data_IF_721988426163
#
_entry.id   IF_721988426163
#
_cell.length_a   1.000
_cell.length_b   1.000
_cell.length_c   1.000
_cell.angle_alpha   90.00
_cell.angle_beta   90.00
_cell.angle_gamma   90.00
#
_symmetry.space_group_name_H-M   'P 1'
#
loop_
_entity.id
_entity.type
_entity.pdbx_description
1 polymer ?
#
# COMPACT_ATOMS: atom_id res chain seq x y z
N UNK A 1 4.99 -34.94 17.40
CA UNK A 1 5.51 -33.40 16.77
C UNK A 1 7.02 -33.63 16.59
N UNK A 2 7.74 -32.38 15.47
CA UNK A 2 8.81 -32.39 14.84
C UNK A 2 9.29 -31.11 14.68
N UNK A 3 10.36 -30.72 15.25
CA UNK A 3 11.12 -29.78 14.86
C UNK A 3 11.21 -29.45 13.74
N UNK A 4 11.12 -28.21 13.61
CA UNK A 4 11.51 -27.18 11.96
C UNK A 4 12.49 -25.85 12.56
N UNK A 5 12.45 -25.27 11.37
CA UNK A 5 13.28 -23.87 11.59
C UNK A 5 12.45 -22.55 11.14
N UNK A 6 11.19 -23.09 10.01
CA UNK A 6 10.28 -22.12 10.17
C UNK A 6 8.77 -22.80 9.81
N UNK A 7 8.11 -21.81 10.34
CA UNK A 7 6.54 -22.21 10.48
C UNK A 7 5.76 -21.51 8.73
N UNK A 8 4.74 -22.09 8.64
CA UNK A 8 3.90 -21.79 7.44
C UNK A 8 3.75 -20.10 7.98
N UNK A 9 3.77 -19.68 6.45
CA UNK A 9 3.26 -18.27 6.50
C UNK A 9 2.06 -17.65 5.72
N UNK A 10 1.25 -18.75 5.13
CA UNK A 10 -0.36 -18.92 4.58
C UNK A 10 -0.49 -19.69 4.56
N UNK A 11 -1.91 -19.66 4.38
CA UNK A 11 -3.20 -20.61 4.42
C UNK A 11 -2.73 -21.81 3.82
N UNK A 12 -1.79 -22.09 2.27
CA UNK A 12 -1.36 -22.85 1.48
C UNK A 12 -0.50 -23.43 1.91
N UNK A 13 0.33 -22.92 2.42
CA UNK A 13 1.72 -23.64 3.22
C UNK A 13 1.09 -24.22 4.07
N UNK A 14 0.15 -23.90 5.30
CA UNK A 14 -0.74 -24.80 6.32
C UNK A 14 -1.12 -25.60 6.07
N UNK A 15 -1.70 -26.18 4.64
CA UNK A 15 -2.48 -27.13 3.80
C UNK A 15 -1.77 -28.18 3.10
N UNK A 16 -0.44 -27.97 2.47
CA UNK A 16 0.53 -28.31 2.38
C UNK A 16 1.11 -28.91 3.61
N UNK A 17 2.07 -28.71 4.58
CA UNK A 17 2.33 -29.28 5.94
C UNK A 17 1.52 -30.00 6.59
N UNK A 18 0.40 -29.59 6.36
CA UNK A 18 -0.93 -30.90 6.45
C UNK A 18 -1.09 -31.46 6.25
N UNK A 19 -1.13 -31.18 4.97
CA UNK A 19 -1.22 -33.00 4.12
C UNK A 19 -0.25 -34.12 3.63
N UNK A 20 1.46 -33.38 4.60
CA UNK A 20 2.21 -34.01 4.53
C UNK A 20 2.32 -34.90 5.47
N UNK A 21 2.05 -33.71 6.81
CA UNK A 21 2.29 -34.68 7.97
C UNK A 21 0.60 -35.51 8.59
N UNK A 22 -0.06 -35.69 7.75
CA UNK A 22 -1.84 -36.54 7.74
C UNK A 22 -2.24 -36.04 8.46
N UNK A 23 -2.21 -34.52 9.12
CA UNK A 23 -3.34 -34.15 9.97
C UNK A 23 -4.74 -33.95 9.57
N UNK A 24 -5.67 -34.60 10.30
CA UNK A 24 -7.05 -34.48 9.55
C UNK A 24 -7.63 -32.94 9.85
N UNK A 25 -8.96 -32.87 9.70
CA UNK A 25 -10.19 -32.03 9.94
C UNK A 25 -10.56 -31.97 11.21
N UNK A 26 -10.96 -30.88 11.82
CA UNK A 26 -11.53 -30.95 13.36
C UNK A 26 -13.56 -31.23 12.81
N UNK A 27 -14.18 -31.45 13.75
CA UNK A 27 -15.86 -31.59 13.31
C UNK A 27 -16.48 -30.00 12.27
N UNK A 28 -15.73 -29.19 12.13
CA UNK A 28 -16.08 -27.69 11.84
C UNK A 28 -15.61 -28.17 10.25
N UNK A 29 -14.44 -28.49 10.11
CA UNK A 29 -13.69 -28.44 8.79
C UNK A 29 -12.27 -27.93 8.66
N UNK A 30 -12.06 -27.71 10.33
CA UNK A 30 -10.86 -26.52 10.35
C UNK A 30 -9.56 -27.49 10.21
N UNK A 31 -8.34 -26.96 9.90
CA UNK A 31 -7.51 -28.21 9.43
C UNK A 31 -6.67 -28.32 11.30
N UNK A 32 -6.25 -29.37 11.21
CA UNK A 32 -5.99 -29.76 12.46
C UNK A 32 -4.09 -29.48 13.06
N UNK A 33 -3.41 -29.16 11.65
CA UNK A 33 -2.19 -29.26 11.92
C UNK A 33 -1.88 -27.45 12.62
N UNK A 34 -0.70 -27.96 13.51
CA UNK A 34 -0.06 -26.67 14.36
C UNK A 34 1.32 -26.64 13.76
N UNK A 35 1.74 -25.05 13.77
CA UNK A 35 3.42 -24.96 14.03
C UNK A 35 3.38 -23.64 14.88
N UNK A 36 3.57 -23.99 15.86
CA UNK A 36 4.36 -22.83 16.83
C UNK A 36 5.63 -23.23 18.16
N UNK A 37 5.98 -22.31 18.47
CA UNK A 37 7.27 -22.20 19.18
C UNK A 37 6.98 -23.16 20.60
N UNK A 38 7.68 -24.08 21.27
CA UNK A 38 8.14 -24.70 22.44
C UNK A 38 7.81 -23.79 23.27
N UNK A 39 7.45 -24.46 25.11
CA UNK A 39 7.49 -22.99 26.22
C UNK A 39 8.91 -22.66 26.22
N UNK A 40 10.26 -23.32 26.08
CA UNK A 40 11.63 -22.75 26.06
C UNK A 40 12.06 -21.77 24.99
N UNK A 41 11.17 -21.63 24.23
CA UNK A 41 11.51 -21.00 22.86
C UNK A 41 12.75 -21.48 22.39
N UNK A 42 13.00 -22.66 22.18
CA UNK A 42 14.03 -23.40 21.74
C UNK A 42 14.38 -23.66 20.57
N UNK A 43 12.84 -24.10 19.79
CA UNK A 43 12.37 -24.52 18.90
C UNK A 43 11.16 -24.55 18.67
N UNK A 44 10.87 -24.53 17.33
CA UNK A 44 9.44 -24.75 16.24
C UNK A 44 9.04 -25.98 16.85
N UNK A 45 7.71 -26.06 16.33
CA UNK A 45 7.43 -27.86 16.70
C UNK A 45 5.85 -27.29 15.56
N UNK A 46 6.42 -28.59 14.79
CA UNK A 46 4.53 -28.95 13.68
C UNK A 46 4.44 -30.19 14.34
N UNK A 47 2.81 -29.90 14.28
CA UNK A 47 2.39 -31.52 14.89
C UNK A 47 0.45 -31.09 14.24
N UNK A 48 -0.06 -32.31 14.53
CA UNK A 48 -1.52 -32.40 14.20
C UNK A 48 -2.23 -32.05 15.84
N UNK A 49 -3.50 -31.59 15.88
CA UNK A 49 -3.65 -31.01 17.51
C UNK A 49 -4.93 -32.19 17.14
N UNK A 50 -5.95 -32.83 18.53
CA UNK A 50 -6.42 -33.75 18.64
C UNK A 50 -7.73 -32.98 19.25
N UNK A 51 -8.86 -32.88 18.70
CA UNK A 51 -9.91 -32.35 19.10
C UNK A 51 -10.18 -30.86 18.30
N UNK A 52 -11.13 -30.17 18.92
CA UNK A 52 -11.45 -28.96 18.13
C UNK A 52 -10.52 -27.80 18.15
N UNK A 53 -10.62 -26.99 17.31
CA UNK A 53 -9.59 -25.91 17.06
C UNK A 53 -10.39 -24.82 17.75
N UNK A 54 -9.57 -24.39 18.96
CA UNK A 54 -10.73 -23.17 19.50
C UNK A 54 -10.41 -21.93 19.38
N UNK A 55 -11.34 -20.99 20.02
CA UNK A 55 -11.22 -19.18 20.07
C UNK A 55 -10.10 -19.07 21.11
N UNK A 56 -8.91 -18.20 20.52
CA UNK A 56 -7.91 -17.79 21.43
C UNK A 56 -8.31 -16.29 21.88
N UNK A 57 -7.81 -15.94 23.18
CA UNK A 57 -7.94 -14.20 23.63
C UNK A 57 -7.14 -13.77 22.64
N UNK A 58 -7.43 -12.67 22.45
CA UNK A 58 -6.40 -11.25 21.93
C UNK A 58 -5.79 -11.20 22.97
N UNK A 59 -4.63 -10.09 22.53
CA UNK A 59 -3.12 -10.34 23.20
C UNK A 59 -2.09 -11.54 23.66
N UNK A 60 -2.52 -12.56 23.18
CA UNK A 60 -2.15 -13.28 23.62
C UNK A 60 -1.36 -14.40 22.51
N UNK A 61 -0.07 -15.16 22.80
CA UNK A 61 0.36 -16.06 21.08
C UNK A 61 0.20 -17.56 22.34
N UNK A 62 0.11 -18.57 20.96
CA UNK A 62 0.22 -20.10 21.37
C UNK A 62 1.24 -20.75 21.69
N UNK A 63 2.31 -21.64 22.58
CA UNK A 63 3.58 -21.81 22.48
C UNK A 63 3.01 -23.80 23.12
N UNK A 64 3.70 -24.34 23.11
CA UNK A 64 3.69 -25.98 23.20
C UNK A 64 4.58 -26.00 24.54
N UNK A 65 3.76 -26.77 25.52
CA UNK A 65 4.44 -27.61 27.11
C UNK A 65 4.02 -28.73 26.87
N UNK A 66 5.39 -30.14 26.63
CA UNK A 66 4.68 -31.45 26.67
C UNK A 66 3.93 -32.23 26.21
N UNK A 67 3.33 -31.45 24.99
CA UNK A 67 2.35 -31.79 24.01
C UNK A 67 1.01 -30.95 24.35
N UNK A 68 1.07 -30.14 25.43
CA UNK A 68 -0.38 -29.32 25.45
C UNK A 68 0.07 -28.13 24.73
N UNK A 69 -0.84 -27.07 24.50
CA UNK A 69 -1.20 -25.78 24.08
C UNK A 69 -1.14 -25.05 25.31
N UNK A 70 0.22 -24.25 25.68
CA UNK A 70 -0.07 -23.14 26.44
C UNK A 70 -0.37 -21.46 25.76
N UNK A 71 -0.96 -20.66 26.54
CA UNK A 71 -0.85 -19.29 25.89
C UNK A 71 -0.56 -18.03 27.07
N UNK A 72 0.44 -17.60 26.17
CA UNK A 72 1.94 -16.70 26.80
C UNK A 72 1.12 -15.02 26.27
N UNK A 73 1.16 -14.23 27.34
CA UNK A 73 0.86 -12.67 26.63
C UNK A 73 1.69 -12.21 25.68
N UNK A 74 1.55 -11.30 24.75
CA UNK A 74 2.32 -10.70 23.93
C UNK A 74 1.88 -9.43 23.89
N UNK A 75 1.11 -8.50 24.73
CA UNK A 75 1.00 -7.18 25.00
C UNK A 75 2.00 -6.34 24.95
N UNK A 76 3.31 -7.33 25.43
CA UNK A 76 4.62 -6.34 25.20
C UNK A 76 5.34 -6.00 24.10
N UNK A 77 5.13 -6.95 22.87
CA UNK A 77 5.59 -6.90 21.39
C UNK A 77 5.16 -5.65 20.67
N UNK A 78 6.27 -5.10 20.04
CA UNK A 78 6.16 -3.93 19.08
C UNK A 78 5.08 -3.73 18.10
N UNK A 79 4.87 -4.96 17.88
CA UNK A 79 3.62 -5.04 16.98
C UNK A 79 3.38 -6.46 16.64
N UNK A 80 2.64 -6.95 15.88
CA UNK A 80 2.00 -8.18 15.61
C UNK A 80 0.87 -8.96 16.81
N UNK A 81 1.46 -8.75 17.48
CA UNK A 81 0.31 -9.73 18.70
C UNK A 81 -1.09 -9.64 18.47
N UNK A 82 -2.39 -10.48 18.60
CA UNK A 82 -3.34 -10.30 18.14
C UNK A 82 -4.27 -9.47 18.97
N UNK A 83 -4.83 -8.66 18.15
CA UNK A 83 -5.41 -7.19 18.88
C UNK A 83 -7.24 -7.79 18.88
N UNK A 84 -7.47 -8.81 18.64
CA UNK A 84 -8.75 -9.80 18.47
C UNK A 84 -8.69 -10.77 19.09
N UNK A 85 -9.92 -11.61 19.46
CA UNK A 85 -10.27 -12.89 19.45
C UNK A 85 -9.99 -13.82 17.92
N UNK A 86 -9.10 -14.92 18.40
CA UNK A 86 -8.86 -15.37 16.52
C UNK A 86 -8.90 -17.33 16.74
N UNK A 87 -8.55 -17.80 15.98
CA UNK A 87 -8.70 -19.34 15.87
C UNK A 87 -7.62 -20.04 16.14
N UNK A 88 -7.36 -20.89 16.90
CA UNK A 88 -5.78 -21.40 16.71
C UNK A 88 -5.37 -21.81 15.32
N UNK A 89 -6.26 -22.28 14.89
CA UNK A 89 -5.80 -22.56 13.37
C UNK A 89 -5.05 -21.94 12.60
N UNK A 90 -5.42 -20.68 12.87
CA UNK A 90 -5.12 -19.57 11.93
C UNK A 90 -3.62 -18.66 12.32
N UNK A 91 -2.79 -19.57 13.34
CA UNK A 91 -1.78 -18.84 14.19
C UNK A 91 -1.17 -18.77 12.78
N UNK A 92 -0.98 -18.89 11.76
CA UNK A 92 -0.13 -18.26 10.25
C UNK A 92 0.10 -17.06 10.45
N UNK A 93 -1.49 -16.06 10.55
CA UNK A 93 -1.71 -14.21 10.37
C UNK A 93 -1.06 -13.72 11.74
N UNK A 94 -0.53 -14.48 12.53
CA UNK A 94 0.58 -13.84 13.81
C UNK A 94 1.77 -14.19 13.85
N UNK A 95 2.69 -13.85 12.39
CA UNK A 95 3.76 -14.19 12.56
C UNK A 95 5.15 -13.89 13.63
N UNK A 96 4.45 -13.09 14.39
CA UNK A 96 5.46 -12.58 15.45
C UNK A 96 5.40 -13.41 16.48
N UNK A 97 4.09 -14.44 16.74
CA UNK A 97 4.10 -15.37 17.72
C UNK A 97 4.73 -16.65 17.28
N UNK A 98 5.34 -16.18 16.12
CA UNK A 98 5.79 -17.28 15.90
C UNK A 98 8.08 -16.92 15.87
N UNK A 99 8.01 -15.41 16.01
CA UNK A 99 9.33 -15.43 15.71
C UNK A 99 10.23 -15.52 17.29
N UNK A 100 10.98 -16.55 16.94
CA UNK A 100 11.72 -16.66 18.38
C UNK A 100 13.32 -16.22 18.13
N UNK A 101 13.57 -15.75 19.39
CA UNK A 101 15.19 -16.09 19.43
C UNK A 101 15.60 -17.25 19.73
N UNK A 102 16.32 -18.40 19.75
CA UNK A 102 16.46 -19.61 19.69
C UNK A 102 17.80 -19.02 21.43
N UNK A 103 18.25 -18.63 20.72
CA UNK A 103 19.94 -18.35 22.02
C UNK A 103 19.11 -17.98 23.10
N UNK A 104 18.30 -16.82 22.73
CA UNK A 104 18.31 -15.61 24.34
C UNK A 104 16.61 -16.30 24.45
N UNK A 105 16.17 -17.33 24.06
CA UNK A 105 14.89 -17.48 24.83
C UNK A 105 13.63 -17.41 24.75
N UNK A 106 13.67 -16.22 23.90
CA UNK A 106 12.33 -14.83 23.99
C UNK A 106 11.73 -14.81 22.49
N UNK A 107 10.72 -13.97 22.39
CA UNK A 107 10.14 -13.47 21.17
C UNK A 107 10.69 -12.21 20.60
N UNK A 108 11.21 -12.33 19.53
CA UNK A 108 12.09 -11.04 18.78
C UNK A 108 11.43 -9.89 18.58
N UNK A 109 10.13 -9.78 19.03
CA UNK A 109 8.95 -8.39 19.22
C UNK A 109 9.20 -8.40 20.78
N UNK A 110 9.20 -9.10 21.25
CA UNK A 110 9.16 -8.51 22.78
C UNK A 110 10.65 -7.30 23.09
N UNK A 111 10.25 -6.35 23.83
CA UNK A 111 11.04 -5.41 23.92
C UNK A 111 11.91 -5.64 24.83
N UNK A 112 11.78 -7.28 26.34
CA UNK A 112 12.59 -7.91 26.58
C UNK A 112 13.97 -8.60 26.28
N UNK A 113 13.17 -9.12 25.01
CA UNK A 113 14.78 -9.84 23.95
C UNK A 113 15.70 -9.21 24.13
N UNK A 114 16.63 -9.53 24.41
CA UNK A 114 17.55 -8.79 23.38
C UNK A 114 17.76 -8.92 21.80
N UNK A 115 17.75 -7.72 21.10
CA UNK A 115 18.57 -7.39 19.67
C UNK A 115 19.89 -8.11 19.68
N UNK A 116 20.31 -8.31 18.80
CA UNK A 116 21.96 -8.52 18.55
C UNK A 116 22.59 -7.68 19.36
N UNK A 117 22.45 -6.08 19.04
CA UNK A 117 23.49 -5.35 19.43
C UNK A 117 23.67 -5.18 20.79
N UNK A 118 24.96 -5.41 20.64
CA UNK A 118 25.93 -4.96 21.57
C UNK A 118 26.01 -3.51 21.77
N UNK A 119 25.84 -2.73 22.92
CA UNK A 119 25.62 -1.17 23.54
C UNK A 119 26.51 -0.56 22.80
N UNK A 120 27.80 -0.56 22.12
CA UNK A 120 28.95 -0.18 22.08
C UNK A 120 28.87 0.61 20.46
N UNK A 121 28.06 0.21 19.80
CA UNK A 121 27.80 0.86 17.86
C UNK A 121 26.24 1.20 17.85
N UNK A 122 26.06 2.74 18.31
CA UNK A 122 25.12 3.78 17.30
C UNK A 122 24.78 2.89 15.96
N UNK A 123 24.36 2.07 15.25
CA UNK A 123 23.81 2.00 13.65
C UNK A 123 22.67 1.71 13.96
N UNK A 124 21.46 3.03 13.22
CA UNK A 124 20.58 2.71 12.82
C UNK A 124 20.00 1.34 13.05
N UNK A 125 18.41 2.02 13.13
CA UNK A 125 17.61 1.11 12.79
C UNK A 125 17.53 0.35 11.89
N UNK A 126 17.74 -0.93 11.62
CA UNK A 126 17.64 -1.64 10.53
C UNK A 126 16.43 -2.67 10.10
N UNK A 127 15.59 -1.79 9.97
CA UNK A 127 14.40 -2.03 9.60
C UNK A 127 13.78 -2.91 8.84
N UNK A 128 13.85 -4.70 8.67
CA UNK A 128 14.16 -5.37 8.04
C UNK A 128 14.36 -5.50 6.42
N UNK A 129 15.28 -4.46 5.75
CA UNK A 129 14.64 -4.20 4.37
C UNK A 129 13.99 -5.63 3.59
N UNK A 130 12.61 -5.18 3.50
CA UNK A 130 11.66 -6.03 2.94
C UNK A 130 12.42 -6.24 1.46
N UNK A 131 13.59 -7.28 0.91
CA UNK A 131 14.03 -8.25 0.11
C UNK A 131 13.49 -9.35 -0.65
N UNK A 132 12.19 -8.90 -0.38
CA UNK A 132 11.13 -9.10 -1.44
C UNK A 132 11.61 -8.68 -2.94
N UNK A 133 12.46 -9.52 -3.90
CA UNK A 133 12.93 -8.76 -5.24
C UNK A 133 11.76 -8.38 -5.98
N UNK A 134 10.40 -8.17 -5.71
CA UNK A 134 9.67 -7.57 -6.67
C UNK A 134 9.20 -6.33 -5.78
N UNK A 135 9.35 -6.35 -4.21
CA UNK A 135 9.31 -5.01 -3.61
C UNK A 135 9.72 -3.72 -4.28
N UNK A 136 11.20 -4.50 -4.46
CA UNK A 136 12.20 -3.49 -5.25
C UNK A 136 12.25 -3.27 -6.56
N UNK A 137 11.73 -3.99 -7.42
CA UNK A 137 11.30 -3.92 -9.19
C UNK A 137 10.25 -2.84 -8.91
N UNK A 138 9.28 -3.26 -8.43
CA UNK A 138 8.08 -2.61 -8.18
C UNK A 138 8.52 -0.49 -8.12
N UNK A 139 9.07 -0.75 -7.24
CA UNK A 139 9.47 0.58 -6.11
C UNK A 139 10.55 1.54 -7.25
N UNK A 140 11.44 0.38 -7.71
CA UNK A 140 12.40 1.03 -8.90
C UNK A 140 11.81 1.71 -10.34
N UNK A 141 10.20 0.66 -10.35
CA UNK A 141 9.72 0.79 -12.02
C UNK A 141 8.23 1.86 -12.03
N UNK A 142 8.19 2.27 -10.50
CA UNK A 142 6.75 3.33 -10.32
C UNK A 142 7.87 4.75 -10.44
N UNK A 143 9.23 4.52 -9.89
CA UNK A 143 10.02 6.08 -10.18
C UNK A 143 10.42 6.44 -11.39
N UNK A 144 10.19 5.59 -12.44
CA UNK A 144 11.13 5.62 -13.40
C UNK A 144 9.61 6.17 -14.31
N UNK A 145 8.31 5.62 -14.10
CA UNK A 145 7.25 6.24 -14.89
C UNK A 145 6.62 7.13 -14.49
N UNK A 146 7.16 7.54 -13.20
CA UNK A 146 6.82 9.10 -12.20
C UNK A 146 7.58 9.99 -13.35
N UNK A 147 9.33 9.74 -13.53
CA UNK A 147 10.07 10.94 -14.19
C UNK A 147 9.76 10.88 -16.04
N UNK A 148 9.26 9.90 -16.43
CA UNK A 148 8.96 9.73 -17.90
C UNK A 148 7.58 10.57 -17.86
N UNK A 149 6.26 10.55 -16.99
CA UNK A 149 5.32 12.12 -17.27
C UNK A 149 5.43 13.09 -16.93
N UNK A 150 6.73 13.38 -15.68
CA UNK A 150 7.09 14.72 -15.57
C UNK A 150 7.84 15.04 -17.13
N UNK A 151 8.80 14.55 -17.20
CA UNK A 151 9.50 15.36 -18.75
C UNK A 151 8.17 14.96 -20.13
N UNK A 152 6.93 14.49 -19.70
CA UNK A 152 6.17 14.80 -21.14
C UNK A 152 5.27 15.93 -20.66
N UNK A 153 5.48 16.18 -19.25
CA UNK A 153 4.35 17.34 -19.07
C UNK A 153 5.21 18.58 -19.35
N UNK A 154 5.93 18.44 -18.83
CA UNK A 154 7.28 19.47 -19.07
C UNK A 154 7.52 19.91 -20.61
N UNK A 155 7.91 18.85 -21.85
CA UNK A 155 7.48 18.88 -23.12
C UNK A 155 6.39 19.63 -23.77
N UNK A 156 5.27 19.15 -22.92
CA UNK A 156 4.05 19.89 -23.73
C UNK A 156 3.86 21.36 -23.16
N UNK A 157 4.53 21.59 -22.29
CA UNK A 157 4.36 22.40 -21.37
C UNK A 157 5.45 23.85 -22.16
N UNK A 158 6.59 23.52 -22.19
CA UNK A 158 7.49 23.98 -23.25
C UNK A 158 6.87 24.41 -24.60
N UNK A 159 6.51 22.91 -25.41
CA UNK A 159 5.87 23.59 -26.57
C UNK A 159 4.68 24.83 -26.72
N UNK A 160 3.57 24.36 -25.69
CA UNK A 160 2.46 25.43 -25.03
C UNK A 160 3.00 26.68 -25.20
N UNK A 161 4.33 26.91 -23.94
CA UNK A 161 5.12 28.30 -24.04
C UNK A 161 5.61 29.01 -25.08
N UNK A 162 5.84 28.04 -26.19
CA UNK A 162 6.36 28.78 -27.59
C UNK A 162 5.21 28.86 -28.61
N UNK A 163 4.23 28.31 -28.77
CA UNK A 163 3.02 28.76 -29.25
C UNK A 163 2.61 29.96 -29.09
N UNK A 164 2.14 30.25 -27.64
CA UNK A 164 1.86 31.54 -27.05
C UNK A 164 2.16 32.40 -27.28
N UNK A 165 3.82 32.56 -27.05
CA UNK A 165 4.73 34.01 -27.61
C UNK A 165 4.65 33.86 -29.08
N UNK A 166 3.88 32.87 -29.96
CA UNK A 166 4.14 33.48 -31.60
C UNK A 166 2.45 33.89 -31.83
N UNK A 167 1.48 33.41 -31.37
CA UNK A 167 0.34 33.95 -31.29
C UNK A 167 -0.19 35.20 -30.53
N UNK A 168 0.76 35.35 -29.50
CA UNK A 168 0.86 37.13 -28.99
C UNK A 168 1.68 37.80 -30.04
N UNK A 169 2.31 37.62 -30.79
CA UNK A 169 3.14 38.05 -32.13
C UNK A 169 1.95 38.87 -33.08
N UNK A 170 1.30 37.91 -33.57
CA UNK A 170 0.64 37.74 -34.52
C UNK A 170 -0.57 39.13 -34.11
N UNK A 171 -1.15 39.05 -32.82
CA UNK A 171 -2.00 39.50 -32.46
C UNK A 171 -1.97 41.42 -32.11
N UNK A 172 -0.48 41.71 -31.90
CA UNK A 172 0.50 42.76 -31.86
C UNK A 172 0.51 42.89 -33.06
N UNK A 173 0.50 42.22 -34.29
CA UNK A 173 0.93 42.88 -35.48
C UNK A 173 -0.50 43.44 -36.13
N UNK A 174 -1.69 42.78 -35.81
CA UNK A 174 -2.80 43.32 -36.48
C UNK A 174 -3.49 44.31 -35.77
N UNK A 175 -3.24 44.63 -34.45
CA UNK A 175 -3.09 45.73 -33.57
C UNK A 175 -2.51 47.08 -33.85
N UNK A 176 -1.15 46.87 -34.61
CA UNK A 176 -0.53 48.07 -34.83
C UNK A 176 -0.95 48.00 -36.26
N UNK A 177 -1.51 47.67 -37.06
CA UNK A 177 -1.57 47.64 -38.46
C UNK A 177 -3.17 48.40 -38.54
N UNK A 178 -4.12 47.91 -37.51
CA UNK A 178 -5.24 48.71 -37.38
C UNK A 178 -5.09 50.49 -36.53
N UNK A 179 -4.06 50.51 -35.82
CA UNK A 179 -3.81 51.34 -35.16
C UNK A 179 -3.26 52.82 -35.97
N UNK A 180 -2.32 52.21 -37.02
CA UNK A 180 -1.50 53.45 -38.29
C UNK A 180 -2.68 53.71 -39.28
N UNK A 181 -3.47 52.86 -39.72
CA UNK A 181 -4.97 52.81 -40.39
C UNK A 181 -5.82 53.89 -39.93
N UNK A 182 -5.67 54.01 -38.24
CA UNK A 182 -6.73 54.95 -38.20
C UNK A 182 -5.76 56.48 -37.52
N UNK A 183 -4.15 56.21 -37.18
CA UNK A 183 -3.04 57.83 -37.17
C UNK A 183 -3.16 57.92 -38.51
N UNK A 184 -3.56 57.36 -39.83
CA UNK A 184 -3.40 58.28 -41.37
C UNK A 184 -4.67 59.00 -41.56
N UNK A 185 -5.63 59.12 -40.63
CA UNK A 185 -7.02 59.80 -41.04
C UNK A 185 -7.05 60.95 -39.78
N UNK A 186 -5.74 60.91 -39.26
CA UNK A 186 -5.75 62.05 -38.29
C UNK A 186 -4.57 63.29 -38.37
N UNK A 187 -4.01 62.79 -39.60
CA UNK A 187 -3.06 63.34 -40.09
C UNK A 187 -3.36 65.18 -40.36
N UNK A 188 -3.67 65.97 -39.68
CA UNK A 188 -3.20 67.35 -39.26
C UNK A 188 -4.39 67.70 -37.62
N UNK A 189 -3.29 68.12 -37.16
CA UNK A 189 -2.76 68.79 -36.04
C UNK A 189 -2.12 68.23 -34.65
N UNK A 190 -1.25 69.18 -33.67
CA UNK A 190 -0.98 68.95 -32.69
C UNK A 190 -0.05 68.25 -31.80
N UNK A 191 1.39 68.81 -31.71
CA UNK A 191 2.03 68.63 -30.59
C UNK A 191 2.57 67.21 -29.69
N UNK A 192 3.64 66.66 -29.90
CA UNK A 192 4.07 66.18 -28.55
C UNK A 192 4.35 66.30 -26.91
N UNK A 193 3.39 65.79 -26.08
CA UNK A 193 4.22 65.40 -25.28
C UNK A 193 4.47 64.30 -24.60
N UNK A 194 5.62 63.78 -23.86
CA UNK A 194 6.33 62.51 -22.81
C UNK A 194 5.23 62.47 -22.10
N UNK A 195 4.71 61.38 -21.76
CA UNK A 195 4.73 60.97 -19.99
C UNK A 195 5.24 59.63 -19.98
N UNK A 196 5.68 59.56 -18.89
CA UNK A 196 6.40 58.35 -18.06
C UNK A 196 6.32 57.16 -18.12
N UNK A 197 6.56 55.50 -18.07
CA UNK A 197 6.50 54.85 -17.36
C UNK A 197 6.58 54.63 -15.87
N UNK A 198 5.82 54.27 -14.98
CA UNK A 198 5.77 54.41 -13.46
C UNK A 198 5.28 52.38 -13.53
N UNK A 199 6.07 51.98 -12.72
CA UNK A 199 5.69 50.80 -11.79
C UNK A 199 4.83 51.01 -10.34
N UNK A 200 3.52 50.46 -10.39
CA UNK A 200 3.55 49.54 -8.73
C UNK A 200 2.36 48.77 -8.48
N UNK A 201 2.48 47.87 -7.79
CA UNK A 201 0.76 47.19 -7.51
C UNK A 201 0.52 48.08 -6.37
N UNK A 202 -0.86 47.65 -6.12
CA UNK A 202 -1.15 46.90 -5.13
C UNK A 202 -3.09 46.22 -4.94
N UNK A 203 -3.08 44.93 -4.69
CA UNK A 203 -4.27 44.28 -4.08
C UNK A 203 -5.71 44.94 -4.39
N UNK A 204 -5.83 43.45 -4.61
CA UNK A 204 -7.68 43.14 -4.09
C UNK A 204 -8.98 42.90 -4.22
N UNK A 205 -10.20 42.70 -3.89
CA UNK A 205 -11.49 42.15 -3.47
C UNK A 205 -12.57 41.58 -4.34
N UNK A 206 -12.71 40.62 -4.65
CA UNK A 206 -14.26 39.84 -4.55
C UNK A 206 -15.44 40.24 -5.71
N UNK A 207 -15.60 39.34 -6.38
CA UNK A 207 -17.26 38.49 -6.48
C UNK A 207 -18.65 39.38 -7.02
N UNK A 208 -18.87 39.09 -8.08
CA UNK A 208 -20.21 38.02 -8.01
C UNK A 208 -20.51 37.39 -9.66
N UNK A 209 -20.73 35.83 -9.95
CA UNK A 209 -22.07 35.82 -10.03
C UNK A 209 -22.67 35.88 -11.00
N UNK A 210 -23.05 34.46 -12.11
CA UNK A 210 -24.44 34.25 -12.68
C UNK A 210 -24.15 33.21 -13.59
N UNK A 211 -24.45 31.90 -13.36
CA UNK A 211 -25.63 30.92 -13.61
C UNK A 211 -26.34 30.86 -14.84
N UNK A 212 -26.65 29.69 -14.66
CA UNK A 212 -27.85 29.00 -15.40
C UNK A 212 -27.56 28.52 -16.81
N UNK A 213 -27.64 27.49 -18.12
CA UNK A 213 -28.60 26.15 -17.71
C UNK A 213 -28.59 25.46 -19.09
N UNK A 214 -28.54 24.40 -19.39
CA UNK A 214 -29.03 23.44 -20.64
C UNK A 214 -28.30 22.56 -20.99
N UNK A 215 -28.87 21.22 -20.09
CA UNK A 215 -29.59 20.16 -20.40
C UNK A 215 -29.29 19.81 -22.23
N UNK A 216 -29.53 18.78 -22.52
CA UNK A 216 -29.53 17.27 -23.30
C UNK A 216 -28.86 16.29 -23.03
N UNK A 217 -29.29 14.90 -22.44
CA UNK A 217 -30.36 14.31 -22.41
C UNK A 217 -29.93 12.69 -22.97
N UNK A 218 -30.45 11.97 -23.15
CA UNK A 218 -30.57 10.30 -23.61
C UNK A 218 -28.90 9.38 -23.93
N UNK A 219 -28.81 8.32 -23.07
CA UNK A 219 -29.62 7.02 -22.58
C UNK A 219 -28.85 6.18 -21.99
N UNK A 220 -29.90 5.27 -21.58
CA UNK A 220 -29.53 4.00 -20.56
C UNK A 220 -28.10 2.95 -20.81
N UNK A 221 -27.93 2.26 -20.01
CA UNK A 221 -27.71 0.65 -20.24
C UNK A 221 -27.71 0.20 -18.52
N UNK A 222 -28.73 -0.63 -18.42
CA UNK A 222 -28.72 -1.80 -17.32
C UNK A 222 -28.16 -3.16 -17.72
N UNK A 223 -26.82 -3.33 -16.99
CA UNK A 223 -27.08 -5.37 -16.70
C UNK A 223 -26.56 -5.14 -15.58
N UNK A 224 -26.72 -5.65 -14.34
CA UNK A 224 -26.98 -6.78 -13.71
C UNK A 224 -26.06 -8.45 -14.46
N UNK A 225 -25.29 -9.35 -13.76
CA UNK A 225 -25.13 -10.18 -13.66
C UNK A 225 -24.14 -11.04 -12.77
N UNK A 226 -24.58 -12.09 -12.37
CA UNK A 226 -24.23 -12.50 -11.31
C UNK A 226 -23.71 -13.80 -11.54
N UNK A 227 -23.22 -14.49 -10.17
CA UNK A 227 -22.49 -16.03 -9.59
C UNK A 227 -23.12 -17.25 -10.67
N UNK A 228 -22.90 -17.60 -11.66
CA UNK A 228 -23.10 -19.78 -11.43
C UNK A 228 -22.17 -20.18 -12.49
N UNK A 229 -21.07 -20.75 -11.43
CA UNK A 229 -20.23 -22.05 -12.47
C UNK A 229 -20.27 -23.27 -11.64
N UNK A 230 -21.22 -23.84 -12.27
CA UNK A 230 -21.36 -25.90 -11.64
C UNK A 230 -20.31 -26.00 -12.89
N UNK A 231 -19.41 -26.89 -12.47
CA UNK A 231 -18.64 -27.97 -13.32
C UNK A 231 -19.03 -29.49 -12.64
N UNK A 232 -19.09 -30.47 -14.00
CA UNK A 232 -19.34 -32.02 -13.31
C UNK A 232 -18.25 -32.55 -13.65
N UNK A 233 -18.35 -33.47 -12.55
CA UNK A 233 -18.00 -35.01 -13.36
C UNK A 233 -17.97 -36.15 -12.22
N UNK A 234 -18.74 -37.15 -12.23
CA UNK A 234 -18.53 -38.33 -12.23
C UNK A 234 -19.03 -39.95 -13.01
N UNK A 235 -18.68 -40.78 -13.47
CA UNK A 235 -18.72 -41.97 -14.48
C UNK A 235 -19.30 -42.86 -14.23
N UNK A 236 -20.60 -43.17 -14.60
CA UNK A 236 -20.53 -44.85 -14.37
C UNK A 236 -20.68 -45.48 -15.74
N UNK A 237 -20.15 -47.10 -15.17
CA UNK A 237 -20.48 -47.90 -16.48
C UNK A 237 -19.41 -48.01 -17.34
#
# INVERSE_FOLDING_TARGET
MKNINICPRNQTEVEWASGILGCSSDVYGNNQYMCLPNAEKTSLVQFCVDGLMEMKEEGNCLSVFEGNLITESCKHFLFGCPDKPWRSHEFYKYPACQAINIRDKCYRLDPSCPTGYDKNNETILDVSEIKDPNVVIYSVLGAMIVLLVTIIVFLLWERHKLKKDFTNQEEKQDITELLEEQIGFLGNNVLVSNVSCEEDADTNIVNRRKRNDTETSVESFVQEDGDEFVSSASKTR
#
